data_IF_536836952247
#
_entry.id   IF_536836952247
#
_cell.length_a   1.000
_cell.length_b   1.000
_cell.length_c   1.000
_cell.angle_alpha   90.00
_cell.angle_beta   90.00
_cell.angle_gamma   90.00
#
_symmetry.space_group_name_H-M   'P 1'
#
loop_
_entity.id
_entity.type
_entity.pdbx_description
1 polymer ?
#
# COMPACT_ATOMS: atom_id res chain seq x y z
N UNK A 1 14.85 19.73 5.15
CA UNK A 1 14.61 19.71 7.08
C UNK A 1 14.38 19.14 6.93
N UNK A 2 13.89 18.45 8.75
CA UNK A 2 13.67 17.31 9.02
C UNK A 2 12.29 18.19 9.48
N UNK A 3 11.51 16.75 9.76
CA UNK A 3 10.10 17.08 9.55
C UNK A 3 9.98 17.20 11.65
N UNK A 4 9.53 17.90 12.12
CA UNK A 4 9.04 18.22 13.36
C UNK A 4 7.78 17.51 13.62
N UNK A 5 6.74 17.41 12.73
CA UNK A 5 5.41 16.63 12.85
C UNK A 5 4.73 16.13 11.77
N UNK A 6 4.17 15.20 11.93
CA UNK A 6 3.11 14.58 11.16
C UNK A 6 2.33 15.43 9.99
N UNK A 7 2.32 16.39 10.72
CA UNK A 7 1.59 17.70 10.27
C UNK A 7 1.85 18.38 9.19
N UNK A 8 3.55 18.43 9.22
CA UNK A 8 4.31 19.31 8.20
C UNK A 8 4.27 18.65 6.93
N UNK A 9 4.27 17.40 6.94
CA UNK A 9 4.58 16.28 6.12
C UNK A 9 3.44 16.61 4.52
N UNK A 10 3.66 16.28 3.59
CA UNK A 10 3.21 16.91 1.90
C UNK A 10 1.76 16.00 1.77
N UNK A 11 0.93 16.70 1.39
CA UNK A 11 -0.85 16.12 1.64
C UNK A 11 -0.74 14.65 1.27
N UNK A 12 0.37 14.65 0.08
CA UNK A 12 0.02 12.98 -0.45
C UNK A 12 0.41 12.18 1.46
N UNK A 13 1.13 12.27 1.87
CA UNK A 13 1.60 11.90 3.13
C UNK A 13 0.60 12.20 3.80
N UNK A 14 0.07 13.35 4.32
CA UNK A 14 -1.19 13.66 5.11
C UNK A 14 -2.57 12.54 5.01
N UNK A 15 -2.63 12.04 3.66
CA UNK A 15 -3.74 10.98 3.24
C UNK A 15 -3.40 9.33 3.68
N UNK A 16 -1.78 9.16 4.44
CA UNK A 16 -1.54 8.05 5.31
C UNK A 16 -2.19 7.63 6.46
N UNK A 17 -2.29 6.41 6.59
CA UNK A 17 -2.55 5.85 8.09
C UNK A 17 -1.72 6.55 8.52
N UNK A 18 -2.10 6.98 10.19
CA UNK A 18 -0.65 7.75 11.44
C UNK A 18 0.15 6.60 11.51
N UNK A 19 0.66 5.60 10.98
CA UNK A 19 1.26 4.52 11.57
C UNK A 19 2.45 4.70 10.12
N UNK A 20 1.55 4.93 8.81
CA UNK A 20 2.50 5.31 7.91
C UNK A 20 3.14 6.23 7.85
N UNK A 21 2.58 7.75 8.31
CA UNK A 21 3.27 8.87 8.53
C UNK A 21 4.49 8.91 9.44
N UNK A 22 4.27 8.31 10.99
CA UNK A 22 5.06 8.11 11.82
C UNK A 22 6.62 7.68 11.18
N UNK A 23 6.51 6.52 10.27
CA UNK A 23 6.91 5.61 9.53
C UNK A 23 7.95 6.63 8.44
N UNK A 24 7.40 7.39 7.72
CA UNK A 24 7.71 8.16 7.08
C UNK A 24 8.57 9.20 7.56
N UNK A 25 8.15 10.13 8.72
CA UNK A 25 9.06 11.02 8.86
C UNK A 25 10.70 10.38 10.02
N UNK A 26 10.64 9.38 10.63
CA UNK A 26 11.20 8.45 11.16
C UNK A 26 12.51 8.33 10.00
N UNK A 27 11.99 7.53 8.89
CA UNK A 27 12.97 7.42 7.58
C UNK A 27 13.57 8.75 7.38
N UNK A 28 12.64 9.47 6.89
CA UNK A 28 13.23 11.01 6.49
C UNK A 28 13.98 11.39 7.23
N UNK A 29 13.87 11.46 8.93
CA UNK A 29 14.49 12.01 9.75
C UNK A 29 16.45 11.72 10.03
N UNK A 30 15.91 9.97 9.85
CA UNK A 30 17.58 9.34 9.75
C UNK A 30 18.62 9.70 8.38
N UNK A 31 17.49 9.35 6.87
CA UNK A 31 18.04 10.05 5.82
C UNK A 31 18.70 11.43 5.96
N UNK A 32 18.15 12.09 6.59
CA UNK A 32 18.10 13.56 6.79
C UNK A 32 19.81 13.78 7.26
N UNK A 33 19.69 13.07 8.65
CA UNK A 33 21.02 12.97 9.88
C UNK A 33 21.95 12.54 8.91
N UNK A 34 22.09 11.39 8.08
CA UNK A 34 23.37 10.85 7.85
C UNK A 34 23.92 11.75 6.74
N UNK A 35 22.71 11.78 5.75
CA UNK A 35 23.22 13.43 4.82
C UNK A 35 24.16 14.37 5.21
N UNK A 36 24.98 14.46 4.90
CA UNK A 36 26.39 16.01 5.61
C UNK A 36 26.43 16.94 4.03
N UNK A 37 25.36 16.84 3.33
CA UNK A 37 25.84 17.58 1.51
C UNK A 37 25.65 19.35 1.96
N UNK A 38 26.10 19.43 1.37
CA UNK A 38 26.45 20.69 0.81
C UNK A 38 25.13 21.39 0.37
N UNK A 39 24.26 20.64 -0.33
CA UNK A 39 23.13 21.21 -1.14
C UNK A 39 21.72 20.94 -0.60
N UNK A 40 21.18 21.61 0.12
CA UNK A 40 19.85 21.42 1.17
C UNK A 40 18.88 21.04 -0.15
N UNK A 41 18.52 21.56 -0.96
CA UNK A 41 17.55 20.74 -2.09
C UNK A 41 17.42 19.52 -2.47
N UNK A 42 19.46 19.05 -3.14
CA UNK A 42 19.43 17.61 -3.05
C UNK A 42 19.50 17.02 -1.92
N UNK A 43 19.73 17.41 -0.62
CA UNK A 43 19.60 16.27 0.32
C UNK A 43 18.04 15.97 0.65
N UNK A 44 17.06 17.35 0.94
CA UNK A 44 15.46 16.91 0.71
C UNK A 44 15.13 15.94 -0.16
N UNK A 45 15.41 16.56 -1.28
CA UNK A 45 14.80 15.10 -2.32
C UNK A 45 15.25 13.75 -2.26
N UNK A 46 16.44 13.40 -2.06
CA UNK A 46 16.68 12.27 -1.64
C UNK A 46 15.89 11.75 -0.41
N UNK A 47 16.26 12.16 0.56
CA UNK A 47 15.58 12.45 1.64
C UNK A 47 13.74 11.94 1.29
N UNK A 48 13.08 12.49 0.95
CA UNK A 48 11.77 11.97 1.06
C UNK A 48 11.60 10.91 -0.47
N UNK A 49 12.73 10.54 -1.40
CA UNK A 49 12.64 9.45 -1.96
C UNK A 49 12.48 8.24 -0.98
N UNK A 50 13.84 8.36 -0.41
CA UNK A 50 13.98 7.23 0.42
C UNK A 50 13.33 7.24 1.71
N UNK A 51 12.44 7.95 2.11
CA UNK A 51 11.49 8.00 3.18
C UNK A 51 10.10 7.37 2.52
N UNK A 52 9.40 7.89 1.00
CA UNK A 52 8.38 6.75 0.29
C UNK A 52 9.08 5.55 -0.17
N UNK A 53 9.99 5.00 -0.02
CA UNK A 53 10.64 3.73 -0.09
C UNK A 53 9.86 2.93 0.87
N UNK A 54 10.84 3.65 2.07
CA UNK A 54 10.18 2.60 3.17
C UNK A 54 8.93 2.62 3.58
N UNK A 55 7.71 3.77 3.25
CA UNK A 55 6.57 3.16 3.42
C UNK A 55 5.84 2.77 2.53
N UNK A 56 6.16 2.65 0.76
CA UNK A 56 5.82 1.32 0.15
C UNK A 56 6.46 0.16 0.17
N UNK A 57 7.44 -0.24 1.03
CA UNK A 57 7.43 -1.23 1.54
C UNK A 57 6.68 -1.85 2.43
N UNK A 58 5.80 -1.48 3.05
CA UNK A 58 4.69 -1.88 4.05
C UNK A 58 3.46 -1.19 3.71
N UNK A 59 3.38 -0.38 2.88
CA UNK A 59 2.14 0.39 2.45
C UNK A 59 1.70 -0.15 1.09
N UNK A 60 0.68 -0.28 0.27
CA UNK A 60 0.34 -0.24 -0.87
C UNK A 60 -0.51 0.66 -1.37
N UNK A 61 -0.42 1.42 -2.37
CA UNK A 61 -2.00 2.54 -2.86
C UNK A 61 -2.79 1.54 -3.62
N UNK A 62 -3.80 1.39 -3.06
CA UNK A 62 -5.35 0.25 -3.37
C UNK A 62 -5.59 1.51 -4.34
N UNK A 63 -5.44 0.86 -5.94
CA UNK A 63 -6.12 1.30 -7.04
C UNK A 63 -7.53 1.39 -7.10
N UNK A 64 -8.31 0.83 -6.47
CA UNK A 64 -9.65 0.48 -6.42
C UNK A 64 -10.45 1.83 -5.75
N UNK A 65 -9.67 1.98 -4.25
CA UNK A 65 -10.01 3.11 -3.15
C UNK A 65 -8.91 3.99 -3.50
N UNK A 66 -8.50 4.29 -4.38
CA UNK A 66 -7.28 4.98 -3.63
C UNK A 66 -6.49 5.34 -2.46
N UNK A 67 -6.85 4.54 -1.33
CA UNK A 67 -6.55 4.75 -0.18
C UNK A 67 -5.00 3.52 -0.21
N UNK A 68 -4.41 4.12 1.17
CA UNK A 68 -2.80 3.10 1.09
C UNK A 68 -3.34 2.26 1.95
N UNK A 69 -2.85 1.17 1.96
CA UNK A 69 -3.43 -0.56 2.89
C UNK A 69 -2.04 -1.04 3.27
N UNK A 70 -1.81 -1.44 4.06
CA UNK A 70 -0.82 -2.13 4.59
C UNK A 70 -0.74 -3.47 3.64
N UNK A 71 0.33 -3.68 2.94
CA UNK A 71 0.79 -4.59 1.97
C UNK A 71 -0.08 -5.91 2.64
N UNK A 72 0.32 -6.69 3.99
CA UNK A 72 -0.19 -7.74 4.50
C UNK A 72 -1.85 -8.18 4.55
N UNK A 73 -2.44 -6.68 4.62
CA UNK A 73 -3.97 -6.91 4.69
C UNK A 73 -4.57 -6.71 3.44
N UNK A 74 -3.73 -5.90 2.31
CA UNK A 74 -3.78 -6.28 0.54
C UNK A 74 -3.84 -7.43 0.14
N UNK A 75 -2.97 -8.63 0.78
CA UNK A 75 -2.96 -10.09 0.05
C UNK A 75 -4.38 -10.72 0.08
N UNK A 76 -4.27 -10.34 1.51
CA UNK A 76 -5.88 -10.86 1.99
C UNK A 76 -7.19 -10.78 1.00
N UNK A 77 -7.36 -9.06 1.11
CA UNK A 77 -8.11 -8.72 -0.28
C UNK A 77 -7.96 -9.18 -1.44
N UNK A 78 -7.07 -9.10 -2.27
CA UNK A 78 -6.97 -9.40 -3.56
C UNK A 78 -7.18 -10.97 -3.63
N UNK A 79 -6.97 -11.97 -2.90
CA UNK A 79 -7.28 -13.47 -2.28
C UNK A 79 -8.63 -13.51 -2.48
N UNK A 80 -9.53 -12.86 -1.37
CA UNK A 80 -10.99 -12.51 -1.80
C UNK A 80 -11.82 -12.58 -3.08
N UNK A 81 -11.03 -11.20 -3.61
CA UNK A 81 -11.39 -10.91 -4.86
C UNK A 81 -11.45 -11.86 -6.15
N UNK A 82 -10.17 -12.64 -6.33
CA UNK A 82 -10.18 -13.78 -7.37
C UNK A 82 -11.41 -14.69 -6.75
N UNK A 83 -11.64 -15.40 -5.67
CA UNK A 83 -12.72 -16.36 -5.57
C UNK A 83 -13.59 -15.77 -5.92
N UNK A 84 -14.24 -14.81 -6.13
CA UNK A 84 -15.85 -14.20 -6.67
C UNK A 84 -16.46 -14.16 -7.76
N UNK A 85 -15.32 -14.42 -8.79
CA UNK A 85 -15.63 -14.98 -10.67
C UNK A 85 -15.51 -16.65 -10.84
N UNK A 86 -15.18 -17.08 -9.97
CA UNK A 86 -15.99 -18.38 -10.21
C UNK A 86 -17.43 -19.50 -9.40
N UNK A 87 -18.18 -18.78 -9.23
CA UNK A 87 -19.45 -19.20 -8.89
C UNK A 87 -20.68 -18.67 -9.91
N UNK A 88 -20.57 -18.35 -11.09
CA UNK A 88 -21.82 -18.62 -11.97
C UNK A 88 -21.19 -19.31 -13.65
N UNK A 89 -21.23 -20.49 -13.52
CA UNK A 89 -21.52 -21.54 -14.80
C UNK A 89 -21.64 -23.15 -14.29
N UNK A 90 -21.80 -23.77 -13.58
CA UNK A 90 -22.64 -24.74 -13.49
C UNK A 90 -24.40 -25.37 -13.42
N UNK A 91 -24.75 -24.57 -14.12
CA UNK A 91 -26.04 -25.21 -14.38
C UNK A 91 -26.38 -26.50 -14.98
N UNK A 92 -27.14 -27.42 -14.57
CA UNK A 92 -27.99 -28.44 -15.36
C UNK A 92 -27.64 -29.25 -15.88
N UNK A 93 -26.99 -30.22 -15.11
CA UNK A 93 -27.47 -31.86 -16.22
C UNK A 93 -28.18 -32.75 -15.33
N UNK A 94 -29.37 -32.50 -15.10
CA UNK A 94 -30.18 -33.48 -14.69
C UNK A 94 -30.41 -34.62 -15.09
N UNK A 95 -30.30 -35.42 -13.74
CA UNK A 95 -30.41 -36.70 -14.27
C UNK A 95 -31.95 -37.14 -14.62
N UNK A 96 -31.52 -37.96 -15.60
CA UNK A 96 -33.22 -39.33 -15.74
C UNK A 96 -32.87 -40.16 -16.30
N UNK A 97 -32.64 -41.27 -15.31
CA UNK A 97 -32.13 -42.70 -15.55
C UNK A 97 -34.01 -43.11 -16.60
N UNK A 98 -33.42 -44.04 -17.35
CA UNK A 98 -34.57 -44.97 -17.90
C UNK A 98 -33.80 -46.65 -18.19
N UNK A 99 -33.93 -46.89 -17.36
CA UNK A 99 -33.73 -48.36 -17.48
C UNK A 99 -35.14 -48.77 -18.37
N UNK A 100 -34.74 -50.04 -19.57
CA UNK A 100 -35.84 -51.01 -19.62
C UNK A 100 -35.86 -51.59 -20.71
N UNK A 101 -35.35 -53.14 -20.81
CA UNK A 101 -35.93 -54.07 -21.47
C UNK A 101 -34.74 -54.46 -23.11
#
# INVERSE_FOLDING_TARGET
>A
MPYKSISELPKSVRNLPSRAKTLYMKAFNSFWEDYDVTDDAAREKASHEAAWSAVKEQYEKDEETGEWVKIGEMIGKRSRHVMRHRKSRIGGLASQDKAHA
#
